data_IF_951581679502
#
_entry.id   IF_951581679502
#
_cell.length_a   1.000
_cell.length_b   1.000
_cell.length_c   1.000
_cell.angle_alpha   90.00
_cell.angle_beta   90.00
_cell.angle_gamma   90.00
#
_symmetry.space_group_name_H-M   'P 1'
#
loop_
_entity.id
_entity.type
_entity.pdbx_description
1 polymer ?
#
# COMPACT_ATOMS: atom_id res chain seq x y z
N UNK A 1 -11.49 -32.24 -37.01
CA UNK A 1 -10.92 -30.75 -36.53
C UNK A 1 -10.97 -30.70 -35.23
N UNK A 2 -9.99 -30.96 -34.42
CA UNK A 2 -10.01 -30.10 -33.18
C UNK A 2 -9.61 -29.20 -32.81
N UNK A 3 -10.71 -28.48 -32.39
CA UNK A 3 -10.61 -27.25 -31.60
C UNK A 3 -9.81 -26.98 -30.00
N UNK A 4 -8.77 -26.50 -30.54
CA UNK A 4 -8.22 -26.22 -29.23
C UNK A 4 -8.51 -25.04 -28.63
N UNK A 5 -9.51 -25.05 -27.68
CA UNK A 5 -9.14 -24.26 -26.41
C UNK A 5 -8.33 -23.49 -25.76
N UNK A 6 -7.11 -22.62 -26.15
CA UNK A 6 -6.39 -22.18 -25.67
C UNK A 6 -6.66 -21.24 -24.38
N UNK A 7 -6.75 -21.74 -23.31
CA UNK A 7 -7.41 -21.01 -22.17
C UNK A 7 -6.71 -19.25 -22.11
N UNK A 8 -6.36 -19.12 -22.41
CA UNK A 8 -5.83 -17.28 -22.15
C UNK A 8 -6.57 -16.57 -21.86
N UNK A 9 -6.61 -16.07 -20.92
CA UNK A 9 -7.07 -15.05 -20.34
C UNK A 9 -7.28 -13.81 -20.95
N UNK A 10 -7.84 -13.32 -21.90
CA UNK A 10 -8.32 -11.85 -22.14
C UNK A 10 -6.95 -10.86 -21.54
N UNK A 11 -6.28 -9.56 -22.45
CA UNK A 11 -5.79 -8.87 -21.95
C UNK A 11 -6.72 -7.60 -20.88
N UNK A 12 -7.08 -7.78 -19.76
CA UNK A 12 -7.50 -6.79 -19.25
C UNK A 12 -7.04 -5.19 -19.28
N UNK A 13 -6.84 -4.26 -21.07
CA UNK A 13 -6.59 -2.90 -21.31
C UNK A 13 -7.03 -1.79 -20.40
N UNK A 14 -8.57 -2.26 -19.69
CA UNK A 14 -9.12 -1.07 -19.47
C UNK A 14 -8.43 -1.08 -17.85
N UNK A 15 -8.07 -2.15 -17.09
CA UNK A 15 -7.50 -1.84 -16.26
C UNK A 15 -6.24 -1.65 -15.78
N UNK A 16 -5.37 -1.72 -17.23
CA UNK A 16 -4.03 -1.44 -17.50
C UNK A 16 -3.88 0.04 -17.73
N UNK A 17 -5.40 0.55 -18.39
CA UNK A 17 -5.33 2.32 -18.61
C UNK A 17 -5.64 3.37 -17.08
N UNK A 18 -6.76 2.01 -16.02
CA UNK A 18 -6.64 2.45 -15.02
C UNK A 18 -5.38 3.20 -14.44
N UNK A 19 -5.19 2.16 -14.14
CA UNK A 19 -3.55 1.90 -13.49
C UNK A 19 -2.81 3.40 -13.56
N UNK A 20 -2.45 3.26 -15.12
CA UNK A 20 -2.08 4.14 -15.47
C UNK A 20 -2.51 5.48 -15.08
N UNK A 21 -3.61 6.10 -15.02
CA UNK A 21 -4.46 6.88 -15.03
C UNK A 21 -4.08 7.46 -13.53
N UNK A 22 -4.29 6.52 -12.56
CA UNK A 22 -4.13 6.77 -11.05
C UNK A 22 -2.70 6.77 -10.90
N UNK A 23 -1.64 5.98 -11.43
CA UNK A 23 -0.36 6.29 -11.12
C UNK A 23 0.32 7.42 -11.90
N UNK A 24 0.32 7.85 -13.25
CA UNK A 24 0.72 8.70 -13.76
C UNK A 24 1.67 7.95 -14.66
N UNK A 25 1.94 6.27 -14.63
CA UNK A 25 3.42 6.06 -14.97
C UNK A 25 3.21 4.56 -16.16
N UNK A 26 3.92 4.57 -17.21
CA UNK A 26 3.88 4.11 -18.49
C UNK A 26 4.35 3.06 -18.31
N UNK A 27 3.47 1.52 -17.63
CA UNK A 27 3.81 0.43 -16.68
C UNK A 27 4.19 -0.39 -17.83
N UNK A 28 3.36 -0.02 -19.11
CA UNK A 28 3.79 -1.27 -20.55
C UNK A 28 5.32 -0.78 -21.00
N UNK A 29 6.16 0.33 -20.48
CA UNK A 29 7.49 0.43 -21.29
C UNK A 29 8.35 -0.78 -20.29
N UNK A 30 8.02 -1.28 -19.38
CA UNK A 30 8.49 -2.27 -18.74
C UNK A 30 9.16 -3.24 -19.54
N UNK A 31 10.47 -3.58 -19.88
CA UNK A 31 11.06 -4.83 -20.61
C UNK A 31 11.86 -5.27 -19.76
N UNK A 32 11.52 -5.88 -18.41
CA UNK A 32 11.35 -6.43 -17.38
C UNK A 32 13.36 -7.25 -17.40
N UNK A 33 14.08 -5.43 -16.65
CA UNK A 33 15.34 -5.91 -16.38
C UNK A 33 15.42 -6.56 -15.25
N UNK A 34 14.81 -6.61 -14.30
CA UNK A 34 14.83 -6.92 -13.04
C UNK A 34 15.36 -6.20 -11.88
N UNK A 35 16.25 -5.07 -12.61
CA UNK A 35 17.00 -4.18 -11.43
C UNK A 35 16.41 -3.79 -9.93
N UNK A 36 14.95 -3.86 -10.44
CA UNK A 36 13.84 -3.26 -9.12
C UNK A 36 13.76 -4.61 -8.11
N UNK A 37 13.79 -5.60 -8.66
CA UNK A 37 13.69 -7.20 -7.75
C UNK A 37 14.79 -6.95 -7.05
N UNK A 38 16.04 -6.90 -7.71
CA UNK A 38 17.60 -6.97 -7.02
C UNK A 38 17.94 -6.15 -5.91
N UNK A 39 17.33 -4.85 -6.12
CA UNK A 39 16.73 -3.29 -4.83
C UNK A 39 15.84 -3.66 -4.24
N UNK A 40 14.81 -4.75 -4.30
CA UNK A 40 13.82 -4.55 -3.14
C UNK A 40 14.20 -5.47 -1.78
N UNK A 41 13.99 -4.49 -0.26
CA UNK A 41 14.09 -5.18 0.49
C UNK A 41 13.32 -6.03 1.10
N UNK A 42 11.83 -5.75 0.52
CA UNK A 42 11.17 -6.73 0.89
C UNK A 42 10.63 -8.25 0.04
N UNK A 43 11.39 -8.12 -0.47
CA UNK A 43 11.80 -9.58 -1.26
C UNK A 43 11.20 -10.76 -0.71
N UNK A 44 12.22 -11.21 0.41
CA UNK A 44 12.00 -12.24 1.10
C UNK A 44 10.69 -12.90 1.42
N UNK A 45 9.73 -11.98 1.85
CA UNK A 45 8.41 -11.72 2.12
C UNK A 45 7.37 -11.73 1.76
N UNK A 46 7.74 -11.11 -0.04
CA UNK A 46 6.65 -11.12 -0.87
C UNK A 46 6.64 -11.70 -1.99
N UNK A 47 5.31 -12.05 -2.20
CA UNK A 47 4.27 -13.07 -2.96
C UNK A 47 5.18 -12.70 -4.71
N UNK A 48 5.49 -11.83 -4.79
CA UNK A 48 5.79 -11.29 -6.53
C UNK A 48 6.94 -10.13 -5.96
N UNK A 49 7.87 -10.05 -6.80
CA UNK A 49 8.59 -9.12 -7.20
C UNK A 49 8.19 -7.77 -7.98
N UNK A 50 9.03 -6.52 -7.64
CA UNK A 50 8.29 -5.78 -8.14
C UNK A 50 8.17 -5.51 -9.80
N UNK A 51 8.67 -5.95 -10.47
CA UNK A 51 8.66 -6.21 -11.94
C UNK A 51 7.69 -7.42 -12.72
N UNK A 52 7.56 -8.81 -11.31
CA UNK A 52 6.35 -9.34 -11.97
C UNK A 52 5.13 -8.16 -11.61
N UNK A 53 4.93 -7.29 -10.27
CA UNK A 53 3.71 -7.14 -10.09
C UNK A 53 3.47 -5.88 -11.89
N UNK A 54 4.13 -5.47 -12.16
CA UNK A 54 4.39 -4.42 -13.03
C UNK A 54 4.25 -5.47 -14.51
N UNK A 55 4.56 -6.56 -14.95
CA UNK A 55 4.77 -7.71 -16.04
C UNK A 55 2.72 -7.74 -15.58
N UNK A 56 2.20 -8.40 -14.31
CA UNK A 56 0.84 -8.38 -14.40
C UNK A 56 -0.09 -7.47 -14.50
N UNK A 57 0.32 -5.89 -13.97
CA UNK A 57 -0.34 -5.05 -14.41
C UNK A 57 -0.57 -4.53 -15.92
N UNK A 58 0.70 -5.11 -16.61
CA UNK A 58 1.22 -4.66 -18.21
C UNK A 58 -0.20 -5.97 -18.88
N UNK A 59 -0.45 -6.51 -18.48
CA UNK A 59 -1.44 -8.23 -18.89
C UNK A 59 -2.55 -8.45 -18.15
N UNK A 60 -3.09 -7.19 -17.35
CA UNK A 60 -4.43 -7.29 -16.96
C UNK A 60 -4.91 -8.09 -16.10
N UNK A 61 -4.17 -8.81 -14.92
CA UNK A 61 -3.72 -9.89 -13.88
C UNK A 61 -4.84 -9.11 -12.67
N UNK A 62 -5.39 -8.26 -13.17
CA UNK A 62 -6.20 -7.22 -11.50
C UNK A 62 -6.66 -8.27 -10.44
N UNK A 63 -7.00 -9.24 -10.34
CA UNK A 63 -7.38 -9.84 -8.90
C UNK A 63 -6.15 -10.41 -8.25
N UNK A 64 -4.94 -10.86 -9.61
CA UNK A 64 -3.67 -11.44 -8.97
C UNK A 64 -3.15 -10.45 -7.43
N UNK A 65 -2.68 -9.45 -8.83
CA UNK A 65 -2.35 -8.06 -8.47
C UNK A 65 -2.83 -7.40 -7.17
N UNK A 66 -4.66 -7.29 -6.73
CA UNK A 66 -5.16 -6.77 -5.72
C UNK A 66 -4.65 -7.57 -4.62
N UNK A 67 -4.32 -8.75 -4.95
CA UNK A 67 -4.50 -10.00 -3.90
C UNK A 67 -3.23 -10.03 -3.02
N UNK A 68 -1.89 -9.32 -3.66
CA UNK A 68 -0.71 -9.72 -3.36
C UNK A 68 -0.20 -9.27 -2.66
N UNK A 69 0.35 -9.81 -1.35
CA UNK A 69 0.93 -8.97 -0.10
C UNK A 69 2.15 -8.16 -0.68
N UNK A 70 2.83 -7.94 -1.68
CA UNK A 70 3.74 -7.25 -2.41
C UNK A 70 3.26 -5.74 -2.58
N UNK A 71 2.17 -5.60 -2.88
CA UNK A 71 1.87 -3.80 -2.45
C UNK A 71 1.88 -3.28 -1.42
N UNK A 72 1.15 -4.38 -0.22
CA UNK A 72 1.51 -3.82 1.11
C UNK A 72 2.61 -3.86 1.90
N UNK A 73 3.27 -4.80 1.53
CA UNK A 73 5.04 -5.04 2.13
C UNK A 73 5.65 -3.88 1.12
N UNK A 74 5.42 -2.90 0.24
CA UNK A 74 5.57 -2.02 0.11
C UNK A 74 6.38 -0.67 0.56
N UNK A 75 7.58 -0.72 1.08
CA UNK A 75 7.92 0.62 2.39
C UNK A 75 8.07 2.04 1.23
N UNK A 76 7.39 1.75 0.08
CA UNK A 76 8.20 3.25 -0.46
C UNK A 76 9.61 3.87 -0.39
N UNK A 77 10.39 3.06 -0.74
CA UNK A 77 11.85 3.31 -0.56
C UNK A 77 12.49 3.98 -1.47
N UNK A 78 11.95 3.69 -2.49
CA UNK A 78 12.48 4.41 -4.24
C UNK A 78 13.39 3.56 -4.72
N UNK A 79 14.15 2.86 -4.26
CA UNK A 79 14.91 2.11 -4.49
C UNK A 79 15.19 1.69 -6.17
N UNK A 80 13.81 1.22 -6.17
CA UNK A 80 13.47 0.74 -7.56
C UNK A 80 13.13 1.59 -8.91
N UNK A 81 12.65 2.98 -8.34
CA UNK A 81 12.03 3.71 -9.21
C UNK A 81 14.10 4.76 -9.61
N UNK A 82 14.00 4.78 -8.90
CA UNK A 82 15.90 5.45 -8.81
C UNK A 82 16.61 5.02 -10.14
N UNK A 83 16.43 3.04 -9.98
CA UNK A 83 17.25 2.61 -10.68
C UNK A 83 16.57 1.89 -11.69
N UNK A 84 15.37 2.58 -12.16
CA UNK A 84 14.57 1.95 -13.40
C UNK A 84 15.21 2.64 -14.67
N UNK A 85 15.89 1.69 -15.48
CA UNK A 85 16.46 2.47 -16.74
C UNK A 85 14.87 3.04 -17.77
N UNK A 86 14.05 2.50 -17.09
CA UNK A 86 12.69 3.45 -18.16
C UNK A 86 12.20 4.35 -17.55
N UNK A 87 12.95 4.83 -16.45
CA UNK A 87 12.30 5.95 -15.83
C UNK A 87 10.88 5.89 -15.31
N UNK A 88 10.73 4.53 -14.78
CA UNK A 88 9.06 4.20 -14.39
C UNK A 88 8.98 4.49 -12.87
N UNK A 89 8.45 4.97 -12.24
CA UNK A 89 8.49 5.43 -10.75
C UNK A 89 7.65 4.42 -10.19
N UNK A 90 7.88 2.71 -10.24
CA UNK A 90 7.51 1.92 -9.27
C UNK A 90 7.05 1.86 -8.20
N UNK A 91 7.59 2.70 -7.42
CA UNK A 91 6.98 2.92 -5.89
C UNK A 91 5.29 3.85 -6.11
N UNK A 92 5.67 4.93 -6.45
CA UNK A 92 4.17 5.22 -7.32
C UNK A 92 3.54 4.55 -8.01
N UNK A 93 3.22 3.59 -8.77
CA UNK A 93 2.72 2.35 -9.58
C UNK A 93 2.47 1.49 -8.11
N UNK A 94 2.87 1.22 -6.93
CA UNK A 94 2.56 0.11 -6.03
C UNK A 94 1.86 1.19 -4.86
N UNK A 95 2.15 2.52 -4.82
CA UNK A 95 1.01 3.53 -4.02
C UNK A 95 -0.30 3.30 -4.34
N UNK A 96 -0.60 3.38 -6.21
CA UNK A 96 -1.42 3.59 -7.05
C UNK A 96 -2.37 2.17 -6.62
N UNK A 97 -1.66 1.35 -6.56
CA UNK A 97 -2.35 -0.35 -6.28
C UNK A 97 -3.17 -0.49 -4.87
N UNK A 98 -2.34 0.25 -4.27
CA UNK A 98 -2.62 0.10 -2.48
C UNK A 98 -4.04 1.58 -2.70
N UNK A 99 -4.44 2.31 -3.40
CA UNK A 99 -5.08 3.36 -2.90
C UNK A 99 -6.40 2.18 -3.91
N UNK A 100 -6.50 2.13 -5.18
CA UNK A 100 -7.22 0.76 -6.09
C UNK A 100 -8.22 0.11 -5.01
N UNK A 101 -6.77 -0.30 -4.11
CA UNK A 101 -7.19 -1.91 -3.27
C UNK A 101 -8.41 -1.01 -2.23
N UNK A 102 -8.27 -0.10 -1.77
CA UNK A 102 -8.50 0.86 -0.34
C UNK A 102 -10.22 1.15 -0.95
N UNK A 103 -10.31 1.33 -2.40
CA UNK A 103 -11.19 2.15 -3.31
C UNK A 103 -12.03 1.12 -3.38
N UNK A 104 -11.98 0.20 -3.95
CA UNK A 104 -12.60 -1.33 -4.08
C UNK A 104 -13.19 -1.34 -3.52
N UNK A 105 -12.98 -1.73 -2.06
CA UNK A 105 -13.11 -2.63 -1.28
C UNK A 105 -13.10 -4.12 -1.06
N UNK A 106 -11.79 -4.60 -1.74
CA UNK A 106 -11.06 -5.71 -2.56
C UNK A 106 -10.31 -6.12 -1.54
N UNK A 107 -9.85 -5.75 -0.12
CA UNK A 107 -9.10 -6.13 0.80
C UNK A 107 -9.62 -7.39 1.47
N UNK A 108 -9.23 -8.39 1.40
CA UNK A 108 -8.95 -9.67 2.48
C UNK A 108 -9.53 -8.71 3.71
N UNK A 109 -10.11 -8.71 4.06
CA UNK A 109 -10.84 -8.40 5.22
C UNK A 109 -10.22 -8.73 6.43
N UNK A 110 -9.08 -9.92 6.52
CA UNK A 110 -8.10 -10.12 7.51
C UNK A 110 -6.81 -10.00 7.21
N UNK A 111 -6.38 -9.18 5.94
CA UNK A 111 -4.93 -8.65 6.08
C UNK A 111 -4.91 -7.90 7.13
N UNK A 112 -3.85 -8.34 8.23
CA UNK A 112 -3.46 -7.48 9.35
C UNK A 112 -2.48 -5.87 8.58
N UNK A 113 -1.86 -6.37 8.11
CA UNK A 113 -0.74 -5.04 7.12
C UNK A 113 -1.52 -4.15 6.36
N UNK A 114 -3.41 -4.55 5.90
CA UNK A 114 -3.94 -3.55 5.23
C UNK A 114 -4.69 -2.80 6.31
N UNK A 115 -5.25 -3.49 7.66
CA UNK A 115 -6.16 -3.20 8.68
C UNK A 115 -4.91 -2.47 9.46
N UNK A 116 -3.33 -2.52 9.58
CA UNK A 116 -2.86 -1.55 10.25
C UNK A 116 -2.62 -0.33 9.44
N UNK A 117 -2.76 -0.12 7.98
CA UNK A 117 -2.04 0.85 6.99
C UNK A 117 -3.75 1.54 8.03
N UNK A 118 -5.22 0.81 7.10
CA UNK A 118 -6.16 1.73 7.03
C UNK A 118 -5.86 2.42 8.58
N UNK A 119 -6.14 2.25 9.93
CA UNK A 119 -5.79 2.57 10.86
C UNK A 119 -4.91 3.33 11.32
N UNK A 120 -3.50 3.78 10.21
CA UNK A 120 -3.17 4.26 10.65
C UNK A 120 -3.12 6.36 9.87
N UNK A 121 -3.62 5.69 8.63
CA UNK A 121 -3.82 7.01 7.99
C UNK A 121 -5.13 7.63 8.93
N UNK A 122 -6.11 6.76 9.30
CA UNK A 122 -7.17 7.22 9.34
C UNK A 122 -7.02 8.13 11.00
N UNK A 123 -5.60 7.61 11.73
CA UNK A 123 -5.17 8.42 12.73
C UNK A 123 -4.72 9.73 12.60
N UNK A 124 -3.92 9.64 11.64
CA UNK A 124 -3.49 10.99 10.67
C UNK A 124 -4.50 11.99 10.53
N UNK A 125 -5.42 11.14 9.83
CA UNK A 125 -6.48 12.30 9.41
C UNK A 125 -7.40 13.24 10.66
N UNK A 126 -7.74 12.05 11.86
CA UNK A 126 -7.97 12.88 13.40
C UNK A 126 -7.62 13.28 14.13
N UNK A 127 -5.96 13.45 14.06
CA UNK A 127 -5.21 14.25 14.76
C UNK A 127 -4.38 14.92 14.14
N UNK A 128 -3.94 14.85 12.73
CA UNK A 128 -2.75 15.52 12.15
C UNK A 128 -1.53 15.11 12.66
N UNK A 129 -1.48 13.97 13.37
CA UNK A 129 0.35 13.26 13.89
C UNK A 129 -0.45 11.92 14.65
N UNK A 130 0.94 11.22 14.40
CA UNK A 130 0.97 9.79 14.58
C UNK A 130 0.79 9.53 16.23
N UNK A 131 -0.45 9.53 16.93
CA UNK A 131 -0.33 8.91 18.48
C UNK A 131 -0.38 7.21 18.16
N UNK A 132 0.61 7.19 18.61
CA UNK A 132 1.74 5.57 18.68
C UNK A 132 0.71 4.66 19.82
N UNK A 133 0.59 5.06 20.79
CA UNK A 133 0.00 4.18 21.78
C UNK A 133 -1.67 3.64 21.67
N UNK A 134 -2.38 5.04 20.97
CA UNK A 134 -3.66 4.75 20.85
C UNK A 134 -3.46 4.10 19.32
N UNK A 135 -3.17 3.93 18.61
CA UNK A 135 -2.65 3.41 17.19
C UNK A 135 -2.71 1.94 17.77
N UNK A 136 -1.61 1.53 18.11
CA UNK A 136 -1.36 0.65 18.78
C UNK A 136 -2.33 -0.56 19.56
N UNK A 137 -2.93 0.00 20.69
CA UNK A 137 -3.73 -0.20 21.40
C UNK A 137 -4.86 -1.22 20.63
N UNK A 138 -5.41 0.20 19.53
CA UNK A 138 -6.49 -0.11 18.65
C UNK A 138 -5.88 -1.07 17.92
N UNK A 139 -4.61 -1.28 16.92
CA UNK A 139 -4.31 -1.99 16.03
C UNK A 139 -4.39 -3.72 17.07
N UNK A 140 -3.84 -3.87 18.57
CA UNK A 140 -4.24 -5.29 18.79
C UNK A 140 -5.65 -5.70 19.65
N UNK A 141 -5.68 -4.82 19.61
CA UNK A 141 -7.81 -5.03 20.06
C UNK A 141 -8.71 -5.51 18.89
N UNK A 142 -8.00 -4.75 18.00
CA UNK A 142 -8.58 -5.36 15.94
C UNK A 142 -7.96 -6.52 16.17
N UNK A 143 -7.03 -7.32 16.48
CA UNK A 143 -6.33 -8.29 15.91
C UNK A 143 -6.46 -9.20 17.18
N UNK A 144 -7.24 -9.07 17.73
CA UNK A 144 -7.34 -9.63 19.15
C UNK A 144 -6.08 -10.25 20.50
N UNK A 145 -4.69 -9.28 19.59
CA UNK A 145 -3.51 -9.81 20.71
C UNK A 145 -3.43 -9.41 21.66
N UNK A 146 -3.73 -8.38 22.16
CA UNK A 146 -3.80 -7.34 23.22
C UNK A 146 -3.29 -8.61 24.74
N UNK A 147 -3.70 -9.51 24.43
CA UNK A 147 -2.95 -10.74 25.83
C UNK A 147 -1.70 -10.83 25.38
N UNK A 148 -0.98 -10.87 24.58
CA UNK A 148 0.21 -11.15 24.37
C UNK A 148 1.22 -10.22 24.11
N UNK A 149 0.57 -8.97 24.13
CA UNK A 149 1.43 -8.10 23.93
C UNK A 149 1.25 -7.04 25.12
N UNK A 150 0.76 -7.57 26.65
CA UNK A 150 0.41 -6.37 27.64
C UNK A 150 1.80 -6.54 28.45
N UNK A 151 2.51 -7.39 28.70
CA UNK A 151 3.85 -7.81 28.95
C UNK A 151 4.87 -6.71 28.64
N UNK A 152 4.72 -6.65 26.91
CA UNK A 152 5.92 -5.58 26.42
C UNK A 152 4.95 -3.88 26.69
N UNK A 153 3.93 -4.21 26.72
CA UNK A 153 3.12 -2.41 27.22
C UNK A 153 3.60 -1.82 28.21
N UNK A 154 3.58 -2.83 29.21
CA UNK A 154 3.49 -2.37 30.54
C UNK A 154 4.99 -2.25 30.87
N UNK A 155 6.19 -3.35 30.39
CA UNK A 155 7.21 -2.49 30.61
C UNK A 155 7.97 -1.10 29.67
N UNK A 156 6.94 -0.74 28.54
CA UNK A 156 7.67 0.38 28.01
C UNK A 156 6.87 1.43 28.82
N UNK A 157 5.63 1.11 29.23
CA UNK A 157 4.57 2.26 29.94
C UNK A 157 5.77 2.67 31.35
N UNK A 158 6.52 0.98 31.98
CA UNK A 158 6.86 1.68 33.10
C UNK A 158 8.33 2.48 32.90
N UNK A 159 9.06 2.28 31.69
CA UNK A 159 10.24 3.21 31.16
C UNK A 159 9.64 4.96 31.17
N UNK A 160 8.77 5.02 30.77
CA UNK A 160 7.71 6.30 30.39
C UNK A 160 7.96 6.30 29.31
N UNK A 161 8.19 5.28 28.09
CA UNK A 161 8.44 5.21 26.12
C UNK A 161 6.74 4.97 25.94
N UNK A 162 5.84 5.59 26.49
CA UNK A 162 4.30 5.03 26.04
C UNK A 162 3.16 6.64 26.43
N UNK A 163 3.57 7.46 26.12
CA UNK A 163 2.93 8.55 26.16
C UNK A 163 1.26 8.30 25.63
N UNK A 164 0.32 7.55 26.50
CA UNK A 164 -0.70 7.94 26.05
C UNK A 164 -1.52 8.96 25.76
N UNK A 165 -1.07 10.22 25.64
CA UNK A 165 -1.53 11.72 25.68
C UNK A 165 -0.11 12.27 24.55
N UNK A 166 -0.52 12.27 23.11
CA UNK A 166 0.19 12.51 22.55
C UNK A 166 -0.35 14.28 22.02
N UNK A 167 0.96 15.54 22.49
CA UNK A 167 0.38 16.63 22.26
C UNK A 167 -0.34 17.15 21.04
N UNK A 168 -1.33 17.72 21.04
CA UNK A 168 -2.39 17.88 20.06
C UNK A 168 -1.54 18.71 19.16
N UNK A 169 -1.35 18.74 17.57
CA UNK A 169 -1.08 19.35 16.08
C UNK A 169 -0.72 21.31 16.29
N UNK A 170 -0.68 21.90 16.76
CA UNK A 170 -1.16 23.60 16.81
C UNK A 170 -1.50 23.52 15.14
N UNK A 171 -1.39 23.32 14.28
CA UNK A 171 -2.16 23.69 13.05
C UNK A 171 -3.23 22.61 12.00
N UNK A 172 -4.48 22.03 12.88
CA UNK A 172 -4.89 20.95 12.80
C UNK A 172 -5.92 21.38 11.67
N UNK A 173 -6.56 22.49 11.23
CA UNK A 173 -7.01 23.01 10.20
C UNK A 173 -6.37 22.86 9.09
N UNK A 174 -4.98 23.28 8.89
CA UNK A 174 -4.25 23.02 7.97
C UNK A 174 -3.83 21.65 7.39
N UNK A 175 -3.91 21.09 8.33
CA UNK A 175 -4.16 19.69 7.75
C UNK A 175 -5.23 18.81 7.53
N UNK A 176 -6.91 19.46 8.11
CA UNK A 176 -7.54 19.22 7.23
C UNK A 176 -8.19 19.60 5.93
N UNK A 177 -6.88 21.10 6.00
CA UNK A 177 -7.36 20.99 4.23
C UNK A 177 -6.40 20.73 3.60
N UNK A 178 -5.44 20.13 3.42
CA UNK A 178 -4.55 19.16 2.86
C UNK A 178 -5.20 18.13 2.34
N UNK A 179 -5.83 17.36 3.38
CA UNK A 179 -6.72 16.52 3.40
C UNK A 179 -7.84 16.50 2.09
N UNK A 180 -8.84 17.88 2.32
CA UNK A 180 -9.67 18.15 1.76
C UNK A 180 -8.78 18.63 0.12
N UNK A 181 -8.59 19.25 0.19
CA UNK A 181 -7.50 19.68 -1.71
C UNK A 181 -7.14 18.16 -1.75
N UNK A 182 -6.77 16.98 -1.03
CA UNK A 182 -6.24 15.94 -1.94
C UNK A 182 -7.44 15.26 -2.43
N UNK A 183 -8.60 15.01 -1.44
CA UNK A 183 -9.72 14.37 -2.10
C UNK A 183 -10.36 15.73 -3.30
N UNK A 184 -10.41 16.15 -3.61
CA UNK A 184 -10.47 17.26 -4.64
C UNK A 184 -9.69 16.69 -5.93
N UNK A 185 -8.27 16.60 -5.63
CA UNK A 185 -8.08 16.14 -6.67
C UNK A 185 -8.25 14.74 -7.57
N UNK A 186 -8.39 13.53 -6.45
CA UNK A 186 -9.10 12.20 -6.39
C UNK A 186 -10.15 12.30 -7.27
N UNK A 187 -11.36 13.53 -6.88
CA UNK A 187 -12.35 13.47 -7.30
C UNK A 187 -12.73 14.46 -8.69
N UNK A 188 -11.73 14.84 -9.05
CA UNK A 188 -11.76 16.00 -10.59
C UNK A 188 -11.00 14.87 -11.67
N UNK A 189 -10.59 13.58 -11.55
CA UNK A 189 -10.52 12.67 -12.66
C UNK A 189 -11.11 11.77 -12.75
#
# INVERSE_FOLDING_TARGET
MVTQNNGATPLDLAWRAEVRKVSGQPVELCYQCQKCAAGCLALAYADYTPNQVLRMVALGLRDRVLKSRAIWLCSGCLTCTVRCPNGIDIARVMDALKQMVAQNNLVARNNPVHRFHTMFVNNIRSRGRVNETILLGRYELATGRLWRELGLGLALFRKGKMPIFARPVRHKDEIHRIFARAREQEGGS
#
